data_IF_564276322840
#
_entry.id   IF_564276322840
#
_cell.length_a   1.000
_cell.length_b   1.000
_cell.length_c   1.000
_cell.angle_alpha   90.00
_cell.angle_beta   90.00
_cell.angle_gamma   90.00
#
_symmetry.space_group_name_H-M   'P 1'
#
loop_
_entity.id
_entity.type
_entity.pdbx_description
1 polymer ?
#
# COMPACT_ATOMS: atom_id res chain seq x y z
N UNK A 1 1.25 13.75 -21.62
CA UNK A 1 1.32 13.50 -20.27
C UNK A 1 2.46 12.23 -20.02
N UNK A 2 3.32 12.24 -19.69
CA UNK A 2 4.25 11.89 -19.69
C UNK A 2 4.36 10.45 -18.68
N UNK A 3 4.29 9.43 -18.86
CA UNK A 3 4.14 8.58 -17.95
C UNK A 3 5.74 7.67 -17.28
N UNK A 4 5.52 7.26 -17.02
CA UNK A 4 6.62 5.62 -15.83
C UNK A 4 5.62 4.78 -16.18
N UNK A 5 6.26 3.72 -16.92
CA UNK A 5 5.55 2.56 -16.69
C UNK A 5 6.02 1.48 -15.84
N UNK A 6 5.57 1.32 -14.76
CA UNK A 6 5.36 0.02 -13.59
C UNK A 6 5.57 -1.29 -14.29
N UNK A 7 6.31 -2.09 -14.03
CA UNK A 7 6.29 -3.84 -14.50
C UNK A 7 5.44 -4.37 -13.58
N UNK A 8 5.57 -5.98 -13.91
CA UNK A 8 5.38 -6.89 -12.70
C UNK A 8 6.62 -6.76 -12.22
N UNK A 9 7.85 -6.63 -12.63
CA UNK A 9 9.09 -6.69 -12.23
C UNK A 9 8.98 -5.90 -10.95
N UNK A 10 9.05 -4.44 -11.50
CA UNK A 10 8.76 -3.33 -10.32
C UNK A 10 7.94 -3.71 -9.22
N UNK A 11 6.96 -4.40 -9.46
CA UNK A 11 5.74 -4.66 -8.34
C UNK A 11 6.24 -5.86 -7.33
N UNK A 12 6.79 -6.99 -8.29
CA UNK A 12 7.50 -8.10 -7.54
C UNK A 12 8.87 -7.20 -6.21
N UNK A 13 9.88 -6.58 -6.80
CA UNK A 13 10.61 -6.29 -6.26
C UNK A 13 10.29 -5.39 -5.03
N UNK A 14 9.06 -4.26 -4.91
CA UNK A 14 8.12 -3.72 -4.15
C UNK A 14 7.88 -4.18 -2.92
N UNK A 15 7.20 -5.34 -3.30
CA UNK A 15 6.38 -6.71 -2.19
C UNK A 15 7.69 -6.98 -1.37
N UNK A 16 8.78 -7.60 -2.06
CA UNK A 16 10.03 -7.83 -1.21
C UNK A 16 10.37 -7.62 -0.39
N UNK A 17 11.03 -6.07 -1.22
CA UNK A 17 11.00 -5.06 0.06
C UNK A 17 10.08 -4.64 1.30
N UNK A 18 9.32 -4.28 0.72
CA UNK A 18 8.35 -3.97 1.63
C UNK A 18 8.22 -5.22 3.01
N UNK A 19 7.84 -6.45 2.06
CA UNK A 19 7.98 -7.71 3.27
C UNK A 19 8.92 -7.46 4.14
N UNK A 20 10.35 -7.30 3.48
CA UNK A 20 11.40 -7.08 4.41
C UNK A 20 11.46 -6.73 5.32
N UNK A 21 11.26 -5.07 5.17
CA UNK A 21 10.92 -4.00 6.12
C UNK A 21 9.81 -4.29 7.35
N UNK A 22 8.80 -5.19 6.98
CA UNK A 22 7.72 -5.39 7.72
C UNK A 22 8.36 -6.37 8.46
N UNK A 23 8.87 -7.36 8.47
CA UNK A 23 9.98 -8.66 9.35
C UNK A 23 10.79 -7.89 10.36
N UNK A 24 11.33 -7.28 9.85
CA UNK A 24 12.66 -6.73 10.27
C UNK A 24 12.03 -5.38 11.26
N UNK A 25 10.79 -5.25 11.72
CA UNK A 25 10.21 -4.24 12.54
C UNK A 25 9.59 -5.11 13.77
N UNK A 26 9.41 -5.98 13.75
CA UNK A 26 8.97 -7.35 14.45
C UNK A 26 7.73 -7.02 15.10
N UNK A 27 6.82 -6.12 14.22
CA UNK A 27 5.28 -6.23 14.24
C UNK A 27 4.34 -7.06 13.71
N UNK A 28 3.33 -7.70 14.23
CA UNK A 28 2.84 -8.58 14.46
C UNK A 28 1.30 -8.25 13.64
N UNK A 29 1.03 -7.81 12.45
CA UNK A 29 -0.33 -7.51 11.92
C UNK A 29 -0.99 -8.87 11.60
N UNK A 30 -2.24 -9.29 11.56
CA UNK A 30 -3.42 -10.01 12.31
C UNK A 30 -3.79 -10.11 10.56
N UNK A 31 -3.92 -8.85 10.10
CA UNK A 31 -5.02 -8.63 8.96
C UNK A 31 -4.30 -7.85 7.74
N UNK A 32 -4.38 -7.85 6.53
CA UNK A 32 -4.16 -6.47 5.58
C UNK A 32 -5.40 -6.19 4.95
N UNK A 33 -5.64 -4.48 4.85
CA UNK A 33 -6.30 -4.46 4.35
C UNK A 33 -6.12 -3.63 2.66
N UNK A 34 -6.22 -4.22 1.86
CA UNK A 34 -5.98 -3.22 0.31
C UNK A 34 -7.41 -2.24 0.07
N UNK A 35 -6.52 -0.72 -0.11
CA UNK A 35 -7.46 -0.04 -0.75
C UNK A 35 -7.75 -0.05 -1.89
N UNK A 36 -9.19 -0.33 -1.91
CA UNK A 36 -10.24 -0.47 -3.26
C UNK A 36 -9.77 1.11 -4.28
N UNK A 37 -9.12 0.66 -5.61
CA UNK A 37 -8.80 -0.40 -6.11
C UNK A 37 -7.77 -0.57 -6.11
N UNK A 38 -6.35 0.31 -5.86
CA UNK A 38 -5.48 0.06 -6.56
C UNK A 38 -4.36 -0.79 -5.40
N UNK A 39 -4.47 -0.53 -3.88
CA UNK A 39 -3.79 -1.21 -3.02
C UNK A 39 -4.34 -2.72 -3.20
N UNK A 40 -5.61 -3.60 -4.09
CA UNK A 40 -5.94 -4.56 -4.20
C UNK A 40 -4.78 -6.03 -4.57
N UNK A 41 -4.28 -5.19 -5.45
CA UNK A 41 -2.87 -6.44 -5.77
C UNK A 41 -2.03 -6.45 -4.96
N UNK A 42 -1.20 -4.91 -4.60
CA UNK A 42 -0.36 -5.03 -3.25
C UNK A 42 -1.01 -6.11 -2.11
N UNK A 43 -2.36 -5.89 -2.15
CA UNK A 43 -2.36 -6.55 -0.58
C UNK A 43 -2.24 -7.94 -0.75
N UNK A 44 -3.18 -8.46 -1.77
CA UNK A 44 -2.90 -9.98 -1.84
C UNK A 44 -1.88 -10.37 -2.24
N UNK A 45 -0.51 -9.94 -2.66
CA UNK A 45 0.93 -10.40 -2.75
C UNK A 45 1.47 -10.51 -1.66
N UNK A 46 1.38 -9.07 -0.77
CA UNK A 46 1.94 -9.22 0.37
C UNK A 46 1.09 -10.46 1.58
N UNK A 47 -0.17 -10.18 1.32
CA UNK A 47 -1.07 -11.23 2.07
C UNK A 47 -0.14 -13.00 1.77
N UNK A 48 -0.12 -13.17 0.67
CA UNK A 48 0.17 -14.46 0.22
C UNK A 48 2.10 -14.48 0.92
N UNK A 49 2.55 -13.37 0.85
CA UNK A 49 4.63 -13.25 0.82
C UNK A 49 4.39 -13.43 2.24
N UNK A 50 3.56 -12.63 3.28
CA UNK A 50 3.88 -12.73 4.73
C UNK A 50 2.94 -13.52 5.56
N UNK A 51 2.10 -14.75 4.73
CA UNK A 51 1.04 -15.35 5.13
C UNK A 51 0.44 -14.86 6.45
N UNK A 52 -0.52 -13.70 5.71
CA UNK A 52 -1.81 -12.48 6.99
C UNK A 52 -2.22 -12.70 5.73
N UNK A 53 -3.56 -13.30 6.62
CA UNK A 53 -4.91 -13.06 5.80
C UNK A 53 -4.96 -11.74 5.19
N UNK A 54 -5.84 -11.41 3.95
CA UNK A 54 -6.25 -10.15 3.52
C UNK A 54 -7.86 -9.93 3.85
N UNK A 55 -8.19 -8.88 4.33
CA UNK A 55 -9.64 -8.40 4.89
C UNK A 55 -10.37 -7.70 3.17
N UNK A 56 -11.68 -7.57 3.21
CA UNK A 56 -12.19 -6.95 1.90
C UNK A 56 -12.50 -5.54 2.25
N UNK A 57 -12.86 -5.29 3.54
CA UNK A 57 -13.08 -3.88 4.57
C UNK A 57 -12.90 -3.88 5.62
N UNK A 58 -13.10 -2.65 6.42
CA UNK A 58 -12.86 -2.39 7.57
C UNK A 58 -13.76 -2.96 8.59
N UNK A 59 -15.03 -3.01 8.28
CA UNK A 59 -15.84 -3.76 9.19
C UNK A 59 -15.27 -5.43 9.44
N UNK A 60 -14.94 -6.34 8.80
CA UNK A 60 -14.27 -7.59 8.51
C UNK A 60 -13.46 -7.56 9.93
N UNK A 61 -12.37 -5.93 9.92
CA UNK A 61 -11.44 -5.67 11.10
C UNK A 61 -12.09 -5.44 12.22
N UNK A 62 -12.83 -4.86 12.36
CA UNK A 62 -13.67 -4.63 13.58
C UNK A 62 -14.32 -6.24 14.02
N UNK A 63 -14.61 -7.16 13.42
CA UNK A 63 -15.61 -8.11 13.36
C UNK A 63 -14.72 -9.07 13.70
N UNK A 64 -13.81 -9.25 13.33
CA UNK A 64 -12.43 -10.34 13.97
C UNK A 64 -11.87 -9.52 15.16
N UNK A 65 -12.01 -8.70 15.89
CA UNK A 65 -12.23 -8.00 16.59
C UNK A 65 -10.49 -7.97 16.86
N UNK A 66 -9.73 -7.58 15.75
CA UNK A 66 -7.94 -7.50 15.55
C UNK A 66 -7.83 -6.65 16.54
N UNK A 67 -6.73 -6.47 17.19
CA UNK A 67 -6.64 -6.02 18.48
C UNK A 67 -5.71 -4.55 17.69
N UNK A 68 -6.00 -3.35 18.55
CA UNK A 68 -5.65 -2.41 17.83
C UNK A 68 -4.41 -1.91 17.01
N UNK A 69 -4.47 -1.55 16.11
CA UNK A 69 -3.61 -1.34 15.13
C UNK A 69 -2.33 -2.91 14.63
N UNK A 70 -3.38 -3.90 14.70
CA UNK A 70 -2.23 -5.45 14.16
C UNK A 70 -3.76 -5.13 12.75
N UNK A 71 -3.92 -4.63 12.43
CA UNK A 71 -4.31 -4.42 10.59
C UNK A 71 -3.42 -4.05 9.52
N UNK A 72 -2.47 -3.84 9.14
CA UNK A 72 -1.62 -3.07 8.21
C UNK A 72 -2.90 -2.89 6.81
N UNK A 73 -2.88 -1.38 6.50
CA UNK A 73 -3.07 -0.86 5.50
C UNK A 73 -2.72 -0.59 3.98
N UNK A 74 -2.98 -0.99 3.03
CA UNK A 74 -1.89 -1.28 2.14
C UNK A 74 -2.55 -0.29 0.88
N UNK A 75 -1.54 0.67 0.33
CA UNK A 75 -1.92 1.38 -1.22
C UNK A 75 -1.05 0.85 -2.40
N UNK A 76 -1.23 1.22 -3.74
CA UNK A 76 -0.59 1.24 -4.79
C UNK A 76 0.49 2.52 -4.36
N UNK A 77 -0.21 4.07 -4.21
CA UNK A 77 0.65 5.04 -3.93
C UNK A 77 -0.02 5.66 -3.05
N UNK A 78 0.76 6.31 -2.15
CA UNK A 78 0.91 7.82 -0.95
C UNK A 78 1.05 8.77 -2.21
N UNK A 79 -0.06 9.29 -2.98
CA UNK A 79 0.19 10.70 -4.18
C UNK A 79 -0.16 11.79 -3.17
N UNK A 80 -1.31 12.31 -3.53
CA UNK A 80 -1.67 13.84 -2.17
C UNK A 80 -1.74 13.14 -0.56
N UNK A 81 -1.92 11.70 -0.53
CA UNK A 81 -2.04 11.17 0.98
C UNK A 81 -3.50 11.66 1.72
N UNK A 82 -4.32 12.54 0.72
CA UNK A 82 -5.56 12.71 1.42
C UNK A 82 -6.67 11.20 1.67
N UNK A 83 -6.72 10.24 0.77
CA UNK A 83 -7.08 9.10 1.46
C UNK A 83 -6.34 8.38 2.75
N UNK A 84 -4.77 7.81 2.26
CA UNK A 84 -4.02 7.53 3.79
C UNK A 84 -4.33 8.52 4.62
N UNK A 85 -4.53 10.05 4.78
CA UNK A 85 -4.94 10.56 5.84
C UNK A 85 -5.79 9.89 6.89
N UNK A 86 -6.73 9.69 6.31
CA UNK A 86 -8.03 9.24 7.29
C UNK A 86 -7.03 7.85 8.53
N UNK A 87 -6.68 6.72 7.88
CA UNK A 87 -6.00 6.07 8.50
C UNK A 87 -5.18 5.91 8.89
N UNK A 88 -4.19 7.01 8.99
CA UNK A 88 -3.10 7.43 9.49
C UNK A 88 -3.68 8.31 10.76
N UNK A 89 -4.53 9.10 10.67
CA UNK A 89 -5.25 9.52 11.81
C UNK A 89 -5.69 8.54 13.04
N UNK A 90 -6.41 8.02 12.53
CA UNK A 90 -6.51 6.40 13.44
C UNK A 90 -5.36 6.10 14.12
N UNK A 91 -4.41 6.30 13.46
CA UNK A 91 -3.10 5.56 13.88
C UNK A 91 -2.46 4.13 13.90
N UNK A 92 -3.54 3.84 12.08
CA UNK A 92 -2.58 2.91 11.52
C UNK A 92 -1.54 2.87 10.85
N UNK A 93 -0.90 2.00 10.75
CA UNK A 93 0.36 1.70 10.07
C UNK A 93 -0.30 1.72 8.58
N UNK A 94 0.58 2.16 7.62
CA UNK A 94 0.47 1.97 6.31
C UNK A 94 1.83 1.29 5.46
N UNK A 95 1.59 0.60 4.26
CA UNK A 95 2.64 0.47 3.41
C UNK A 95 1.68 0.80 2.23
N UNK A 96 2.59 1.90 1.30
CA UNK A 96 2.42 2.32 0.22
C UNK A 96 3.41 1.74 -0.98
N UNK A 97 3.52 1.49 -2.39
CA UNK A 97 4.12 0.75 -2.79
C UNK A 97 4.73 2.19 -3.42
N UNK A 98 4.75 3.35 -3.60
CA UNK A 98 5.30 4.19 -4.11
C UNK A 98 4.92 5.80 -3.06
N UNK A 99 5.70 6.37 -3.08
CA UNK A 99 5.63 7.71 -2.09
C UNK A 99 5.93 8.81 -3.25
N UNK A 100 4.75 9.62 -3.68
CA UNK A 100 5.13 11.29 -4.14
C UNK A 100 5.79 11.77 -2.62
N UNK A 101 7.28 12.23 -2.24
CA UNK A 101 7.30 12.96 -0.99
C UNK A 101 7.03 14.28 -1.40
N UNK A 102 6.94 15.30 -2.61
CA UNK A 102 6.77 16.70 -2.59
C UNK A 102 5.22 16.62 -2.23
N UNK A 103 4.22 15.96 -2.33
CA UNK A 103 2.73 16.04 -2.05
C UNK A 103 2.35 15.54 -1.15
N UNK A 104 2.75 14.27 -0.83
CA UNK A 104 2.06 13.26 -0.10
C UNK A 104 2.32 14.14 1.53
N UNK A 105 0.98 14.12 1.95
CA UNK A 105 0.37 14.25 3.63
C UNK A 105 0.87 13.61 4.57
N UNK A 106 0.66 11.98 4.32
CA UNK A 106 1.16 11.03 5.00
C UNK A 106 2.39 10.24 4.49
N UNK A 107 3.22 9.94 5.35
CA UNK A 107 4.83 9.19 5.25
C UNK A 107 4.11 7.73 5.41
N UNK A 108 3.71 6.52 4.94
CA UNK A 108 3.66 5.18 5.04
C UNK A 108 4.47 4.71 5.70
N UNK A 109 4.46 4.05 6.21
CA UNK A 109 5.55 3.18 7.42
C UNK A 109 6.66 2.14 6.55
N UNK A 110 5.97 1.77 5.54
CA UNK A 110 6.43 0.93 4.70
C UNK A 110 6.60 1.04 2.88
N UNK A 111 7.79 1.47 2.41
CA UNK A 111 7.31 1.98 1.23
C UNK A 111 8.03 1.65 0.38
N UNK A 112 8.34 1.08 -1.33
CA UNK A 112 9.46 0.78 -1.78
C UNK A 112 10.10 1.72 -2.46
N UNK A 113 9.88 2.62 -3.08
CA UNK A 113 10.59 4.30 -3.33
C UNK A 113 9.86 5.29 -3.39
N UNK A 114 10.52 6.25 -3.30
CA UNK A 114 10.35 7.90 -3.31
C UNK A 114 9.79 8.63 -4.24
N UNK A 115 8.57 8.85 -4.81
CA UNK A 115 8.83 9.83 -6.11
C UNK A 115 8.85 11.39 -6.21
N UNK A 116 10.30 11.57 -6.97
CA UNK A 116 10.30 13.26 -6.61
C UNK A 116 10.08 13.90 -8.09
N UNK A 117 9.14 14.06 -9.36
CA UNK A 117 8.62 14.26 -10.23
C UNK A 117 7.25 13.94 -10.35
N UNK A 118 6.66 14.76 -11.58
CA UNK A 118 4.60 14.72 -11.62
C UNK A 118 4.86 13.75 -12.39
N UNK A 119 5.23 12.81 -12.95
CA UNK A 119 4.76 12.12 -14.01
C UNK A 119 3.56 10.72 -13.68
N UNK A 120 3.09 10.59 -14.35
CA UNK A 120 2.41 9.69 -13.71
C UNK A 120 2.55 8.47 -14.25
N UNK A 121 2.58 7.43 -12.65
CA UNK A 121 2.60 5.96 -12.88
C UNK A 121 1.85 4.89 -13.21
N UNK A 122 2.01 4.59 -14.33
CA UNK A 122 1.06 4.00 -15.49
C UNK A 122 1.64 2.05 -14.38
N UNK A 123 0.22 1.91 -13.66
CA UNK A 123 0.32 0.33 -13.17
C UNK A 123 -0.03 -0.87 -13.78
N UNK A 124 0.62 -1.84 -13.92
CA UNK A 124 0.21 -3.10 -14.86
C UNK A 124 -1.47 -3.60 -14.71
N UNK A 125 -1.81 -2.95 -13.90
CA UNK A 125 -3.13 -3.35 -13.73
C UNK A 125 -4.57 -2.24 -14.51
N UNK A 126 -3.53 -1.15 -14.71
CA UNK A 126 -4.28 -0.40 -15.55
C UNK A 126 -3.72 -0.03 -17.18
N UNK A 127 -4.63 0.42 -17.90
CA UNK A 127 -4.36 0.89 -19.19
C UNK A 127 -4.38 2.45 -19.55
N UNK A 128 -4.05 2.92 -20.32
CA UNK A 128 -3.57 5.03 -20.62
C UNK A 128 -5.21 5.27 -20.33
N UNK A 129 -6.19 4.51 -20.82
CA UNK A 129 -7.53 5.23 -20.98
C UNK A 129 -8.22 5.19 -19.27
N UNK A 130 -7.70 3.82 -18.67
CA UNK A 130 -8.29 3.37 -17.64
C UNK A 130 -7.47 4.14 -16.61
N UNK A 131 -6.38 4.66 -16.50
CA UNK A 131 -5.58 5.40 -15.44
C UNK A 131 -6.44 6.85 -15.11
N UNK A 132 -6.41 7.04 -13.98
CA UNK A 132 -7.59 7.98 -13.47
C UNK A 132 -7.03 8.77 -12.49
#
# INVERSE_FOLDING_TARGET
MEYDIITWEDINEAIEIIAKQIEDTKIHYEVLYGLARGGLVPAVMLSHRLNIPMVLNMEEVWRLKVKNKAALIVDDISDTGETLKYFDEQKFDIAALFVREHTSKVKPKYSYKNINHNNWLLFPWETKDSSK
#
